data_IF_248987863022
#
_entry.id   IF_248987863022
#
_cell.length_a   1.000
_cell.length_b   1.000
_cell.length_c   1.000
_cell.angle_alpha   90.00
_cell.angle_beta   90.00
_cell.angle_gamma   90.00
#
_symmetry.space_group_name_H-M   'P 1'
#
loop_
_entity.id
_entity.type
_entity.pdbx_description
1 polymer ?
#
# COMPACT_ATOMS: atom_id res chain seq x y z
N UNK A 1 -54.42 53.35 -2.03
CA UNK A 1 -54.30 52.11 -1.38
C UNK A 1 -53.05 51.27 -2.26
N UNK A 2 -52.23 51.62 -0.36
CA UNK A 2 -50.36 50.90 -0.48
C UNK A 2 -51.02 49.09 -0.22
N UNK A 3 -50.17 48.25 -1.11
CA UNK A 3 -49.88 46.83 -0.68
C UNK A 3 -48.62 46.88 -0.50
N UNK A 4 -48.53 46.64 0.91
CA UNK A 4 -47.42 46.29 1.47
C UNK A 4 -46.90 44.72 0.91
N UNK A 5 -45.49 44.79 0.82
CA UNK A 5 -44.59 43.91 0.33
C UNK A 5 -43.69 43.37 1.20
N UNK A 6 -44.33 42.33 1.85
CA UNK A 6 -43.36 41.62 3.10
C UNK A 6 -43.73 39.92 2.40
N UNK A 7 -42.08 39.65 2.05
CA UNK A 7 -41.91 38.09 2.14
C UNK A 7 -40.40 37.92 1.38
N UNK A 8 -39.16 38.22 1.77
CA UNK A 8 -37.77 37.28 1.09
C UNK A 8 -37.25 37.42 2.43
N UNK A 9 -37.05 37.67 3.40
CA UNK A 9 -35.43 37.70 4.36
C UNK A 9 -35.98 36.28 5.27
N UNK A 10 -36.81 35.02 4.76
CA UNK A 10 -36.95 33.64 5.73
C UNK A 10 -35.88 32.73 4.75
N UNK A 11 -35.87 32.74 4.15
CA UNK A 11 -35.74 31.69 2.58
C UNK A 11 -34.05 31.45 2.93
N UNK A 12 -33.71 32.44 2.91
CA UNK A 12 -32.09 32.43 2.81
C UNK A 12 -31.07 32.53 4.18
N UNK A 13 -31.96 32.96 5.51
CA UNK A 13 -31.41 32.38 6.81
C UNK A 13 -31.69 30.41 7.04
N UNK A 14 -32.69 30.43 6.74
CA UNK A 14 -32.72 28.82 6.91
C UNK A 14 -31.87 27.85 5.72
N UNK A 15 -31.41 28.75 4.62
CA UNK A 15 -30.48 28.32 3.45
C UNK A 15 -29.27 28.30 4.01
N UNK A 16 -28.77 29.11 4.51
CA UNK A 16 -27.47 29.02 5.12
C UNK A 16 -27.53 28.78 6.85
N UNK A 17 -28.48 28.37 7.12
CA UNK A 17 -28.63 27.50 8.19
C UNK A 17 -28.86 25.93 8.10
N UNK A 18 -29.47 25.58 7.00
CA UNK A 18 -28.61 24.15 6.51
C UNK A 18 -27.72 23.91 6.08
N UNK A 19 -26.92 24.60 5.27
CA UNK A 19 -25.46 24.49 4.78
C UNK A 19 -24.85 24.49 5.86
N UNK A 20 -24.45 25.73 6.82
CA UNK A 20 -23.50 25.27 7.87
C UNK A 20 -23.89 23.83 8.75
N UNK A 21 -25.06 23.23 9.14
CA UNK A 21 -25.32 21.84 10.00
C UNK A 21 -25.16 21.15 8.88
N UNK A 22 -24.94 21.16 7.54
CA UNK A 22 -24.38 19.96 6.57
C UNK A 22 -22.85 19.96 6.71
N UNK A 23 -22.42 20.99 6.97
CA UNK A 23 -20.62 21.18 6.74
C UNK A 23 -20.39 20.71 8.30
N UNK A 24 -21.11 21.23 9.38
CA UNK A 24 -20.58 21.00 10.53
C UNK A 24 -20.57 19.49 10.27
N UNK A 25 -21.90 18.38 10.30
CA UNK A 25 -21.87 17.31 10.04
C UNK A 25 -20.51 16.39 9.59
N UNK A 26 -20.32 17.31 8.31
CA UNK A 26 -19.24 16.67 7.35
C UNK A 26 -17.83 16.61 8.10
N UNK A 27 -17.46 17.53 8.96
CA UNK A 27 -16.49 17.73 9.52
C UNK A 27 -16.19 16.59 10.83
N UNK A 28 -16.86 16.20 11.13
CA UNK A 28 -17.87 15.27 12.28
C UNK A 28 -17.72 13.71 12.59
N UNK A 29 -17.62 13.67 10.75
CA UNK A 29 -17.80 11.92 10.38
C UNK A 29 -15.83 11.41 10.57
N UNK A 30 -15.87 10.38 11.17
CA UNK A 30 -14.75 9.72 11.04
C UNK A 30 -14.81 8.30 10.67
N UNK A 31 -13.94 8.78 8.81
CA UNK A 31 -14.20 7.65 8.25
C UNK A 31 -13.61 6.38 8.83
N UNK A 32 -12.78 6.07 9.37
CA UNK A 32 -12.03 4.78 10.24
C UNK A 32 -12.87 3.90 11.20
N UNK A 33 -13.98 4.70 11.56
CA UNK A 33 -14.48 4.26 12.38
C UNK A 33 -15.80 3.34 11.87
N UNK A 34 -15.79 3.31 10.89
CA UNK A 34 -16.81 2.45 9.71
C UNK A 34 -15.74 1.32 9.11
N UNK A 35 -14.54 0.95 8.96
CA UNK A 35 -13.60 0.45 9.07
C UNK A 35 -13.60 -1.14 9.93
N UNK A 36 -13.51 -2.18 9.58
CA UNK A 36 -13.54 -3.41 10.46
C UNK A 36 -12.01 -3.11 10.55
N UNK A 37 -10.96 -3.38 9.92
CA UNK A 37 -9.91 -3.42 9.70
C UNK A 37 -8.93 -2.21 10.11
N UNK A 38 -8.04 -1.76 9.60
CA UNK A 38 -6.88 -0.96 9.11
C UNK A 38 -6.49 -1.37 7.62
N UNK A 39 -6.85 -0.72 6.58
CA UNK A 39 -5.58 -0.76 5.27
C UNK A 39 -5.57 -2.10 4.67
N UNK A 40 -3.94 -2.11 4.46
CA UNK A 40 -3.60 -3.34 3.91
C UNK A 40 -3.37 -4.22 4.53
N UNK A 41 -3.34 -4.05 6.26
CA UNK A 41 -3.39 -4.78 7.40
C UNK A 41 -4.67 -6.00 7.59
N UNK A 42 -5.89 -5.78 6.86
CA UNK A 42 -7.00 -6.47 6.47
C UNK A 42 -6.96 -7.49 5.13
N UNK A 43 -5.48 -7.92 4.56
CA UNK A 43 -5.63 -8.71 3.42
C UNK A 43 -5.32 -10.33 3.63
N UNK A 44 -5.82 -10.82 3.38
CA UNK A 44 -6.03 -12.21 4.00
C UNK A 44 -4.52 -12.93 4.14
N UNK A 45 -4.41 -13.95 5.22
CA UNK A 45 -3.04 -13.97 5.60
C UNK A 45 -2.52 -14.89 4.05
N UNK A 46 -1.10 -14.10 4.01
CA UNK A 46 -0.51 -14.93 2.92
C UNK A 46 -0.31 -16.58 3.08
N UNK A 47 -0.10 -16.99 4.29
CA UNK A 47 -0.41 -19.13 3.84
C UNK A 47 -1.48 -19.45 3.08
N UNK A 48 -2.65 -18.61 3.49
CA UNK A 48 -4.25 -18.91 3.32
C UNK A 48 -4.51 -18.54 1.96
N UNK A 49 -3.73 -17.09 2.01
CA UNK A 49 -4.02 -16.86 0.13
C UNK A 49 -3.65 -17.97 -1.02
N UNK A 50 -1.60 -18.17 -0.46
CA UNK A 50 -1.23 -19.03 -1.27
C UNK A 50 -2.16 -20.54 -1.50
N UNK A 51 -2.72 -20.63 -0.64
CA UNK A 51 -3.41 -22.16 -0.44
C UNK A 51 -4.86 -22.42 -1.56
N UNK A 52 -5.59 -20.77 -1.43
CA UNK A 52 -6.60 -20.65 -2.09
C UNK A 52 -6.23 -20.56 -3.39
N UNK A 53 -5.19 -20.15 -3.92
CA UNK A 53 -4.41 -19.94 -5.27
C UNK A 53 -4.42 -21.19 -6.27
N UNK A 54 -3.23 -22.14 -4.97
CA UNK A 54 -2.40 -23.52 -5.37
C UNK A 54 -2.78 -24.04 -6.41
N UNK A 55 -2.70 -24.70 -8.07
CA UNK A 55 -2.75 -24.81 -8.73
C UNK A 55 -3.82 -24.09 -9.53
N UNK A 56 -4.43 -22.86 -9.06
CA UNK A 56 -4.69 -22.14 -10.30
C UNK A 56 -3.88 -21.13 -11.52
N UNK A 57 -2.73 -21.42 -11.27
CA UNK A 57 -1.51 -21.02 -11.95
C UNK A 57 -1.15 -21.86 -13.14
N UNK A 58 -1.09 -23.30 -12.85
CA UNK A 58 -1.02 -24.51 -13.62
C UNK A 58 -0.88 -23.86 -15.20
N UNK A 59 -2.39 -23.25 -15.46
CA UNK A 59 -2.46 -22.89 -17.11
C UNK A 59 -1.95 -21.97 -17.71
N UNK A 60 -1.61 -21.17 -17.10
CA UNK A 60 -0.95 -19.94 -17.72
C UNK A 60 0.74 -19.83 -17.39
N UNK A 61 1.36 -20.48 -19.00
CA UNK A 61 2.62 -20.71 -19.04
C UNK A 61 3.42 -20.00 -19.84
N UNK A 62 4.64 -19.87 -19.52
CA UNK A 62 5.18 -18.93 -20.74
C UNK A 62 5.18 -19.08 -22.12
N UNK A 63 4.58 -20.01 -22.60
CA UNK A 63 3.88 -20.19 -24.34
C UNK A 63 2.76 -19.15 -24.34
N UNK A 64 2.18 -18.24 -23.05
CA UNK A 64 0.95 -17.56 -23.66
C UNK A 64 1.88 -15.76 -23.51
N UNK A 65 2.92 -15.60 -23.48
CA UNK A 65 3.55 -14.54 -23.32
C UNK A 65 3.32 -13.60 -21.63
N UNK A 66 3.21 -14.51 -20.49
CA UNK A 66 3.34 -13.93 -18.86
C UNK A 66 4.83 -13.89 -18.91
N UNK A 67 4.74 -13.39 -18.59
CA UNK A 67 6.65 -12.14 -17.77
C UNK A 67 6.36 -12.83 -16.45
N UNK A 68 5.31 -12.05 -15.50
CA UNK A 68 5.07 -11.88 -14.44
C UNK A 68 3.81 -12.58 -14.08
N UNK A 69 4.00 -13.03 -13.31
CA UNK A 69 2.18 -14.14 -12.51
C UNK A 69 1.61 -14.03 -11.45
N UNK A 70 1.12 -15.03 -10.71
CA UNK A 70 0.64 -15.77 -9.39
C UNK A 70 1.96 -14.99 -8.92
N UNK A 71 1.99 -14.16 -7.52
CA UNK A 71 2.72 -14.29 -6.35
C UNK A 71 3.70 -12.97 -6.58
N UNK A 72 3.77 -12.24 -7.44
CA UNK A 72 4.54 -10.80 -7.67
C UNK A 72 3.40 -10.22 -7.32
N UNK A 73 3.68 -8.51 -7.25
CA UNK A 73 3.32 -7.36 -6.89
C UNK A 73 2.09 -7.00 -8.07
N UNK A 74 2.18 -7.05 -9.30
CA UNK A 74 1.46 -7.25 -10.56
C UNK A 74 1.84 -8.23 -11.70
N UNK A 75 0.96 -8.47 -12.49
CA UNK A 75 0.83 -9.32 -13.75
C UNK A 75 1.34 -8.59 -14.87
N UNK A 76 2.48 -8.85 -15.75
CA UNK A 76 2.91 -8.63 -16.53
C UNK A 76 3.15 -8.99 -17.78
N UNK A 77 2.08 -9.15 -19.22
CA UNK A 77 2.20 -9.69 -19.96
C UNK A 77 2.98 -9.55 -21.19
N UNK A 78 3.81 -9.93 -22.44
CA UNK A 78 4.29 -9.45 -23.06
C UNK A 78 3.30 -9.18 -24.52
N UNK A 79 3.30 -8.02 -25.12
CA UNK A 79 2.41 -7.38 -26.22
C UNK A 79 3.41 -7.77 -27.29
N UNK A 80 4.22 -7.12 -27.43
CA UNK A 80 5.56 -7.48 -29.02
C UNK A 80 6.87 -7.65 -27.88
N UNK A 81 7.69 -7.53 -29.36
CA UNK A 81 8.97 -7.48 -28.32
C UNK A 81 9.93 -6.58 -27.93
N UNK A 82 9.02 -5.11 -27.62
CA UNK A 82 9.52 -3.83 -27.09
C UNK A 82 8.85 -3.66 -25.93
N UNK A 83 7.44 -4.17 -25.59
CA UNK A 83 6.68 -3.77 -24.40
C UNK A 83 5.72 -4.97 -23.79
N UNK A 84 5.44 -4.80 -22.72
CA UNK A 84 4.65 -5.40 -22.11
C UNK A 84 3.46 -4.79 -21.11
N UNK A 85 2.20 -5.07 -21.29
CA UNK A 85 1.44 -4.51 -20.49
C UNK A 85 1.48 -4.92 -19.08
N UNK A 86 1.10 -3.92 -18.23
CA UNK A 86 1.03 -4.35 -16.35
C UNK A 86 -0.30 -4.04 -16.12
N UNK A 87 -0.71 -4.84 -15.65
CA UNK A 87 -2.22 -5.01 -14.56
C UNK A 87 -1.91 -5.03 -13.29
N UNK A 88 -2.60 -4.63 -11.92
CA UNK A 88 -2.63 -5.11 -11.18
C UNK A 88 -4.00 -3.92 -10.48
N UNK A 89 -4.49 -4.52 -9.10
CA UNK A 89 -5.75 -3.93 -8.68
C UNK A 89 -5.53 -3.96 -7.01
N UNK A 90 -5.35 -2.64 -6.58
CA UNK A 90 -5.63 -3.22 -4.78
C UNK A 90 -6.58 -1.97 -4.52
N UNK A 91 -7.72 -2.03 -3.18
CA UNK A 91 -8.27 -1.01 -2.86
C UNK A 91 -8.68 -1.48 -1.17
N UNK A 92 -8.83 -0.74 -0.04
CA UNK A 92 -8.66 -1.19 0.79
C UNK A 92 -9.78 -0.03 1.89
N UNK A 93 -10.39 -0.32 2.73
CA UNK A 93 -11.01 0.45 3.89
C UNK A 93 -9.95 1.95 4.59
N UNK A 94 -10.46 2.74 5.09
CA UNK A 94 -10.33 3.91 5.21
C UNK A 94 -8.91 3.79 6.42
N UNK A 95 -8.30 4.61 6.17
CA UNK A 95 -6.96 4.27 7.08
C UNK A 95 -6.75 5.64 8.37
N UNK A 96 -7.42 6.95 7.41
CA UNK A 96 -7.35 8.36 7.79
C UNK A 96 -8.65 8.48 7.60
N UNK A 97 -9.39 9.31 8.54
CA UNK A 97 -10.39 10.22 8.74
C UNK A 97 -10.48 11.31 7.79
N UNK A 98 -9.50 12.16 7.19
CA UNK A 98 -9.87 12.94 6.10
C UNK A 98 -10.05 11.92 4.51
N UNK A 99 -11.51 12.57 4.12
CA UNK A 99 -11.49 11.42 2.88
C UNK A 99 -11.04 12.10 1.75
N UNK A 100 -10.49 13.07 1.37
CA UNK A 100 -9.29 13.65 0.56
C UNK A 100 -8.00 12.59 0.41
N UNK A 101 -7.55 12.63 1.76
CA UNK A 101 -6.07 11.97 2.23
C UNK A 101 -6.33 10.51 2.11
N UNK A 102 -7.45 9.77 2.34
CA UNK A 102 -7.80 8.11 1.71
C UNK A 102 -7.83 8.25 0.43
N UNK A 103 -8.28 9.09 -0.05
CA UNK A 103 -8.78 8.59 -1.46
C UNK A 103 -6.94 8.64 -2.46
N UNK A 104 -5.93 9.99 -1.93
CA UNK A 104 -4.70 10.21 -2.35
C UNK A 104 -3.77 8.79 -1.83
N UNK A 105 -4.00 8.41 -0.55
CA UNK A 105 -3.42 6.98 -0.25
C UNK A 105 -3.75 5.47 -1.20
N UNK A 106 -5.08 5.80 -1.01
CA UNK A 106 -5.67 4.92 -2.05
C UNK A 106 -4.91 4.58 -3.18
N UNK A 107 -4.74 5.72 -4.18
CA UNK A 107 -4.31 6.10 -5.25
C UNK A 107 -2.79 5.16 -5.37
N UNK A 108 -2.14 6.22 -4.50
CA UNK A 108 -0.50 6.31 -4.34
C UNK A 108 -0.40 4.85 -3.87
N UNK A 109 -1.16 3.86 -3.39
CA UNK A 109 -0.66 2.44 -2.91
C UNK A 109 -1.50 1.79 -4.42
N UNK A 110 -2.29 1.66 -5.28
CA UNK A 110 -2.78 0.84 -6.14
C UNK A 110 -1.73 1.35 -7.33
N UNK A 111 -0.95 2.47 -7.67
CA UNK A 111 -0.02 2.63 -8.49
C UNK A 111 1.35 2.04 -7.90
N UNK A 112 1.86 1.87 -6.49
CA UNK A 112 2.64 1.16 -6.39
C UNK A 112 3.22 -0.23 -6.97
N UNK A 113 2.15 -0.95 -7.28
CA UNK A 113 2.77 -2.43 -7.87
C UNK A 113 3.01 -2.34 -9.41
N UNK A 114 2.68 -0.85 -10.12
CA UNK A 114 3.11 -1.05 -11.64
C UNK A 114 4.80 -0.59 -11.22
N UNK A 115 5.17 0.76 -10.01
CA UNK A 115 6.37 0.86 -10.19
C UNK A 115 7.37 -0.19 -9.23
N UNK A 116 6.64 -1.03 -8.76
CA UNK A 116 7.43 -2.75 -7.87
C UNK A 116 7.82 -3.22 -9.21
N UNK A 117 7.10 -3.39 -10.45
CA UNK A 117 7.49 -4.60 -11.17
C UNK A 117 8.12 -3.58 -12.38
N UNK A 118 8.88 -2.44 -12.28
CA UNK A 118 9.28 -1.31 -13.56
C UNK A 118 8.73 -0.70 -14.48
N UNK A 119 7.63 -0.84 -14.04
CA UNK A 119 6.54 -0.53 -15.29
C UNK A 119 6.02 1.20 -14.91
N UNK A 120 5.62 1.70 -15.36
CA UNK A 120 4.75 3.21 -15.45
C UNK A 120 3.29 3.14 -16.20
N UNK A 121 2.33 3.48 -15.06
CA UNK A 121 1.34 3.54 -14.98
C UNK A 121 0.64 4.48 -16.19
N UNK A 122 -0.18 3.64 -16.88
CA UNK A 122 -1.23 4.69 -18.19
C UNK A 122 -2.61 5.04 -18.00
N UNK A 123 -3.32 4.26 -17.53
CA UNK A 123 -4.69 4.19 -16.49
C UNK A 123 -5.07 3.55 -15.91
N UNK A 124 -5.84 4.08 -14.96
CA UNK A 124 -6.78 3.32 -13.79
C UNK A 124 -8.13 4.01 -13.92
N UNK A 125 -9.10 2.49 -13.29
CA UNK A 125 -10.50 2.72 -13.11
C UNK A 125 -10.23 2.60 -11.58
N UNK A 126 -11.49 3.41 -11.15
CA UNK A 126 -11.48 3.61 -9.99
C UNK A 126 -12.60 2.35 -9.44
N UNK A 127 -12.30 1.65 -8.18
CA UNK A 127 -12.99 1.01 -7.18
C UNK A 127 -13.72 1.43 -6.30
N UNK A 128 -15.23 1.52 -6.15
CA UNK A 128 -15.31 2.35 -4.71
C UNK A 128 -16.72 1.26 -4.20
N UNK A 129 -16.48 0.82 -2.87
CA UNK A 129 -17.86 0.72 -2.25
C UNK A 129 -18.59 1.70 -0.81
N UNK A 130 -19.10 2.36 -1.10
CA UNK A 130 -19.67 3.30 -0.39
C UNK A 130 -21.22 2.78 0.01
N UNK A 131 -21.32 2.98 1.73
CA UNK A 131 -22.41 3.25 2.60
C UNK A 131 -23.69 4.14 2.53
N UNK A 132 -24.10 4.44 1.15
CA UNK A 132 -24.44 5.64 0.88
C UNK A 132 -25.65 6.13 1.71
N UNK A 133 -26.37 5.16 2.54
CA UNK A 133 -27.59 4.98 3.68
C UNK A 133 -26.79 5.94 4.73
N UNK A 134 -25.57 5.92 4.73
CA UNK A 134 -24.67 6.07 6.57
C UNK A 134 -23.64 7.40 6.22
N UNK A 135 -23.33 7.26 5.26
CA UNK A 135 -22.27 8.51 4.84
C UNK A 135 -22.54 9.56 3.54
N UNK A 136 -22.21 10.96 3.79
CA UNK A 136 -22.38 11.75 2.78
C UNK A 136 -21.73 11.28 1.29
N UNK A 137 -22.47 11.36 0.41
CA UNK A 137 -22.00 11.51 -1.17
C UNK A 137 -20.76 12.39 -1.29
N UNK A 138 -20.56 13.27 -0.85
CA UNK A 138 -20.01 14.50 -0.75
C UNK A 138 -18.25 13.70 0.02
N UNK A 139 -18.39 13.19 0.47
CA UNK A 139 -17.27 12.42 1.31
C UNK A 139 -16.51 11.40 0.12
N UNK A 140 -17.78 10.60 -0.27
CA UNK A 140 -17.36 9.82 -1.33
C UNK A 140 -16.74 10.55 -2.74
N UNK A 141 -17.06 11.98 -3.33
CA UNK A 141 -16.88 12.74 -3.98
C UNK A 141 -15.48 13.20 -3.81
N UNK A 142 -14.97 13.57 -2.24
CA UNK A 142 -13.68 13.83 -1.45
C UNK A 142 -12.63 12.74 -2.03
N UNK A 143 -13.07 11.67 -2.21
CA UNK A 143 -12.32 10.13 -1.77
C UNK A 143 -11.95 10.04 -3.34
N UNK A 144 -12.37 10.29 -3.93
CA UNK A 144 -12.39 10.69 -6.02
C UNK A 144 -11.70 11.59 -6.05
N UNK A 145 -11.52 12.37 -5.72
CA UNK A 145 -10.94 13.70 -6.24
C UNK A 145 -9.36 13.28 -5.56
N UNK A 146 -9.06 12.84 -4.68
CA UNK A 146 -8.21 12.80 -4.25
C UNK A 146 -7.20 11.79 -4.97
N UNK A 147 -8.29 10.40 -5.30
CA UNK A 147 -7.52 9.36 -5.50
C UNK A 147 -7.65 9.97 -7.29
N UNK A 148 -8.06 10.78 -7.94
CA UNK A 148 -7.47 11.41 -9.31
C UNK A 148 -6.43 12.48 -9.42
N UNK A 149 -6.25 13.20 -8.39
CA UNK A 149 -5.16 14.08 -8.03
C UNK A 149 -3.67 13.40 -7.58
N UNK A 150 -3.78 12.22 -7.35
CA UNK A 150 -2.36 11.86 -7.24
C UNK A 150 -2.42 10.43 -8.51
N UNK A 151 -3.76 10.02 -9.16
CA UNK A 151 -3.29 9.32 -10.74
C UNK A 151 -2.85 10.59 -11.29
N UNK A 152 -3.37 11.81 -11.81
CA UNK A 152 -2.85 12.96 -12.07
C UNK A 152 -1.54 13.53 -12.35
N UNK A 153 -0.80 13.45 -11.08
CA UNK A 153 0.49 13.76 -10.61
C UNK A 153 1.51 12.67 -11.37
N UNK A 154 1.09 10.98 -11.39
CA UNK A 154 1.74 10.01 -11.74
C UNK A 154 1.35 10.02 -13.16
N UNK A 155 1.01 11.05 -14.66
CA UNK A 155 0.67 10.60 -15.44
C UNK A 155 -0.66 9.76 -15.84
N UNK A 156 -1.03 9.11 -14.62
CA UNK A 156 -2.39 8.26 -15.16
C UNK A 156 -3.71 8.73 -15.39
N UNK A 157 -4.26 8.03 -16.39
CA UNK A 157 -5.24 8.89 -16.60
C UNK A 157 -6.81 7.45 -15.90
N UNK A 158 -6.94 8.51 -14.88
CA UNK A 158 -8.32 7.99 -14.67
C UNK A 158 -9.80 7.78 -15.69
N UNK A 159 -10.01 6.63 -15.89
CA UNK A 159 -11.22 6.17 -16.94
C UNK A 159 -12.33 5.94 -16.71
N UNK A 160 -13.01 6.33 -15.29
CA UNK A 160 -14.14 5.88 -14.70
C UNK A 160 -14.45 4.60 -13.96
N UNK A 161 -14.70 3.69 -13.49
CA UNK A 161 -14.51 2.77 -12.59
C UNK A 161 -16.08 2.06 -12.38
N UNK A 162 -16.11 1.41 -11.01
CA UNK A 162 -17.31 0.44 -10.93
C UNK A 162 -17.53 0.91 -9.43
N UNK A 163 -18.47 0.83 -9.02
CA UNK A 163 -19.32 1.44 -7.60
C UNK A 163 -20.28 0.19 -7.06
N UNK A 164 -20.53 0.04 -5.63
CA UNK A 164 -21.51 -0.54 -5.36
C UNK A 164 -21.61 -0.16 -4.09
N UNK A 165 -23.30 -0.61 -3.12
CA UNK A 165 -23.43 0.11 -2.14
C UNK A 165 -22.84 -0.97 -1.12
N UNK A 166 -22.21 -1.05 -0.39
CA UNK A 166 -21.52 -1.43 0.66
C UNK A 166 -21.34 -0.83 1.84
N UNK A 167 -21.50 -1.51 3.11
CA UNK A 167 -21.72 -0.91 4.33
C UNK A 167 -20.89 -0.91 4.68
N UNK A 168 -19.52 -1.17 4.25
CA UNK A 168 -18.02 -0.88 4.61
C UNK A 168 -17.41 0.23 3.58
N UNK A 169 -17.39 0.87 3.76
CA UNK A 169 -16.47 2.20 3.00
C UNK A 169 -15.08 1.38 2.60
N UNK A 170 -14.88 1.54 0.79
CA UNK A 170 -13.54 0.76 0.55
C UNK A 170 -13.50 1.28 -0.99
N UNK A 171 -12.49 1.50 -0.80
CA UNK A 171 -11.88 2.27 -2.20
C UNK A 171 -10.23 1.97 -2.94
N UNK A 172 -10.32 2.31 -4.02
CA UNK A 172 -9.11 1.95 -4.98
C UNK A 172 -8.96 1.93 -5.99
N UNK A 173 -8.13 1.42 -7.12
CA UNK A 173 -7.81 1.19 -8.44
C UNK A 173 -7.53 0.20 -8.81
N UNK A 174 -7.79 -0.24 -9.72
CA UNK A 174 -7.12 -1.12 -11.15
C UNK A 174 -6.30 -0.46 -11.95
N UNK A 175 -5.16 -0.73 -12.33
CA UNK A 175 -4.33 -0.08 -12.78
C UNK A 175 -3.89 -0.54 -13.87
N UNK A 176 -3.61 0.01 -15.51
CA UNK A 176 -2.34 -0.73 -16.32
C UNK A 176 -1.56 0.42 -16.05
N UNK A 177 -0.72 -0.44 -16.79
CA UNK A 177 0.89 -0.14 -17.09
C UNK A 177 1.37 -0.65 -18.40
N UNK A 178 2.66 -0.13 -18.57
CA UNK A 178 3.47 -0.46 -19.48
C UNK A 178 4.92 -0.92 -19.02
N UNK A 179 5.44 -1.98 -19.16
CA UNK A 179 7.11 -1.45 -18.76
C UNK A 179 7.67 -2.61 -20.23
N UNK A 180 9.24 -2.64 -20.09
CA UNK A 180 9.64 -2.57 -21.03
C UNK A 180 10.39 -3.90 -20.80
N UNK A 181 9.95 -5.36 -21.58
CA UNK A 181 10.22 -6.77 -21.00
C UNK A 181 11.72 -7.03 -20.13
N UNK A 182 12.58 -6.31 -21.11
CA UNK A 182 14.35 -6.31 -21.07
C UNK A 182 14.32 -6.00 -19.59
N UNK A 183 13.41 -5.29 -19.31
CA UNK A 183 14.25 -4.32 -17.82
C UNK A 183 12.97 -4.30 -16.40
N UNK A 184 12.28 -5.82 -16.51
CA UNK A 184 11.56 -5.56 -15.54
C UNK A 184 12.08 -6.21 -14.10
N UNK A 185 11.51 -5.31 -13.18
CA UNK A 185 12.36 -5.60 -11.58
C UNK A 185 11.40 -6.91 -11.21
N UNK A 186 11.82 -8.23 -10.71
CA UNK A 186 11.25 -9.08 -10.19
C UNK A 186 11.38 -9.57 -8.81
N UNK A 187 10.38 -10.37 -8.36
CA UNK A 187 10.05 -10.99 -7.08
C UNK A 187 11.24 -12.01 -6.74
N UNK A 188 11.60 -12.39 -8.04
CA UNK A 188 12.62 -14.00 -8.07
C UNK A 188 13.91 -13.64 -8.32
N UNK A 189 14.50 -12.84 -8.89
CA UNK A 189 15.50 -12.29 -9.29
C UNK A 189 16.77 -11.71 -8.48
N UNK A 190 16.04 -11.63 -7.58
CA UNK A 190 17.71 -11.30 -6.16
C UNK A 190 18.29 -12.55 -5.97
N UNK A 191 19.83 -11.99 -5.86
CA UNK A 191 20.59 -12.63 -6.05
C UNK A 191 21.29 -12.19 -4.34
N UNK A 192 22.58 -13.34 -4.19
CA UNK A 192 23.59 -13.72 -2.91
C UNK A 192 24.20 -12.02 -3.00
N UNK A 193 25.08 -10.96 -2.43
CA UNK A 193 26.07 -10.20 -2.20
C UNK A 193 25.21 -9.10 -2.24
N UNK A 194 24.60 -8.72 -2.87
CA UNK A 194 23.67 -7.60 -2.76
C UNK A 194 22.97 -6.76 -1.75
N UNK A 195 22.92 -5.37 -1.80
CA UNK A 195 22.44 -5.07 -0.76
C UNK A 195 21.26 -4.96 -0.46
N UNK A 196 20.38 -4.33 0.48
CA UNK A 196 18.93 -4.40 0.38
C UNK A 196 18.67 -2.83 0.77
N UNK A 197 18.01 -2.79 0.55
CA UNK A 197 17.65 -0.74 -0.07
C UNK A 197 16.06 -0.81 -0.10
N UNK A 198 15.68 0.26 1.37
CA UNK A 198 14.18 0.56 1.57
C UNK A 198 14.08 1.75 1.14
N UNK A 199 13.14 2.49 0.53
CA UNK A 199 12.70 3.40 -0.19
C UNK A 199 12.09 4.84 0.60
N UNK A 200 11.34 4.12 1.91
CA UNK A 200 10.56 5.05 2.67
C UNK A 200 10.78 4.23 4.24
N UNK A 201 10.14 4.66 4.80
CA UNK A 201 10.49 4.31 6.62
C UNK A 201 9.13 3.55 6.55
N UNK A 202 9.19 2.62 7.83
CA UNK A 202 8.19 2.13 8.24
C UNK A 202 7.60 2.66 9.65
N UNK A 203 6.46 1.98 9.94
CA UNK A 203 5.36 2.05 11.03
C UNK A 203 4.29 2.79 10.93
N UNK A 204 3.79 2.70 9.66
CA UNK A 204 2.38 3.12 9.01
C UNK A 204 1.40 2.35 9.99
N UNK A 205 1.66 0.98 9.84
CA UNK A 205 0.31 -0.05 10.54
C UNK A 205 0.24 0.87 12.14
N UNK A 206 0.96 0.70 12.69
CA UNK A 206 1.19 1.09 14.22
C UNK A 206 0.60 2.51 14.42
N UNK A 207 0.99 3.25 13.51
CA UNK A 207 0.26 4.75 14.19
C UNK A 207 -1.00 4.83 13.33
N UNK A 208 -1.30 4.46 12.22
CA UNK A 208 -3.16 4.42 11.88
C UNK A 208 -3.44 3.52 12.35
N UNK A 209 -3.32 2.51 13.65
CA UNK A 209 -4.02 2.02 14.56
C UNK A 209 -4.26 2.42 15.91
N UNK A 210 -2.86 3.56 16.05
CA UNK A 210 -3.00 4.52 17.33
C UNK A 210 -4.33 5.49 17.22
N UNK A 211 -3.80 6.32 15.69
CA UNK A 211 -5.01 7.31 14.74
C UNK A 211 -6.15 6.62 14.79
N UNK A 212 -7.19 5.38 14.55
CA UNK A 212 -8.19 4.84 14.70
C UNK A 212 -8.60 4.78 16.41
N UNK A 213 -7.75 4.38 16.80
CA UNK A 213 -7.82 4.07 18.51
C UNK A 213 -8.69 5.89 19.33
N UNK A 214 -7.46 6.30 18.70
CA UNK A 214 -7.76 8.04 19.56
C UNK A 214 -7.71 8.80 19.05
N UNK A 215 -7.80 8.86 17.48
CA UNK A 215 -8.00 10.01 16.85
C UNK A 215 -6.99 11.11 16.87
N UNK A 216 -5.87 10.46 17.29
CA UNK A 216 -4.28 11.23 17.13
C UNK A 216 -3.99 11.66 15.57
N UNK A 217 -3.47 12.69 14.98
CA UNK A 217 -3.08 12.75 13.88
C UNK A 217 -1.80 12.49 13.51
N UNK A 218 -1.98 11.88 12.73
CA UNK A 218 0.17 11.97 12.23
C UNK A 218 0.57 12.33 10.73
N UNK A 219 0.57 13.30 10.17
CA UNK A 219 0.98 13.97 8.93
C UNK A 219 2.03 13.66 8.25
N UNK A 220 3.50 13.14 9.33
CA UNK A 220 4.08 12.55 8.55
C UNK A 220 4.00 11.16 7.70
N UNK A 221 2.88 10.40 8.43
CA UNK A 221 2.44 9.44 8.14
C UNK A 221 1.58 9.28 6.67
N UNK A 222 0.39 10.01 6.33
CA UNK A 222 -0.05 10.95 5.51
C UNK A 222 0.70 11.35 4.05
N UNK A 223 2.07 11.81 4.62
CA UNK A 223 3.26 12.25 3.57
C UNK A 223 3.36 11.34 2.89
N UNK A 224 4.11 10.39 3.68
CA UNK A 224 4.89 8.60 3.04
C UNK A 224 3.65 8.26 2.48
N UNK A 225 2.64 7.70 2.89
CA UNK A 225 1.72 7.05 2.31
C UNK A 225 1.52 8.04 0.79
N UNK A 226 1.32 9.10 0.96
CA UNK A 226 0.60 9.85 -0.45
C UNK A 226 2.01 9.87 -1.45
N UNK A 227 2.85 9.64 -0.96
CA UNK A 227 4.21 9.97 -1.89
C UNK A 227 4.17 8.18 -2.79
N UNK A 228 4.72 8.86 -3.96
CA UNK A 228 4.43 7.62 -4.95
C UNK A 228 5.76 7.33 -5.03
N UNK A 229 6.03 5.96 -5.77
CA UNK A 229 7.47 4.98 -5.95
C UNK A 229 7.88 5.12 -7.09
N UNK A 230 7.47 5.96 -7.88
CA UNK A 230 8.04 6.14 -9.52
C UNK A 230 9.41 6.54 -8.99
N UNK A 231 9.86 7.87 -8.24
CA UNK A 231 11.52 8.01 -8.01
C UNK A 231 12.42 6.76 -7.87
N UNK A 232 11.99 6.23 -6.76
CA UNK A 232 12.40 5.20 -6.16
C UNK A 232 12.58 4.17 -7.50
N UNK A 233 11.87 3.75 -8.09
CA UNK A 233 11.75 2.72 -9.16
C UNK A 233 12.77 3.02 -10.19
N UNK A 234 12.25 4.13 -11.14
CA UNK A 234 13.53 4.51 -11.70
C UNK A 234 14.69 4.78 -11.26
N UNK A 235 14.88 5.11 -10.43
CA UNK A 235 16.49 4.77 -9.78
C UNK A 235 16.90 3.15 -9.32
N UNK A 236 15.82 3.06 -9.40
CA UNK A 236 16.11 1.36 -8.76
C UNK A 236 17.06 0.50 -10.85
N UNK A 237 15.66 0.89 -11.25
CA UNK A 237 16.33 0.65 -12.73
C UNK A 237 17.62 1.57 -13.36
N UNK A 238 18.10 2.41 -13.36
CA UNK A 238 19.15 3.26 -13.53
C UNK A 238 20.41 2.63 -12.83
N UNK A 239 20.09 1.93 -11.51
CA UNK A 239 21.20 1.21 -11.01
C UNK A 239 21.18 -0.05 -11.25
N UNK A 240 20.79 -0.28 -12.16
CA UNK A 240 20.39 -1.99 -12.63
C UNK A 240 20.19 -2.97 -11.68
N UNK A 241 19.53 -2.70 -11.05
CA UNK A 241 18.43 -3.39 -10.10
C UNK A 241 17.70 -4.66 -10.91
N UNK A 242 17.22 -6.05 -10.54
CA UNK A 242 16.89 -6.42 -11.28
C UNK A 242 15.40 -7.05 -10.40
N UNK A 243 15.46 -6.73 -9.04
CA UNK A 243 14.78 -7.60 -8.26
C UNK A 243 14.12 -6.29 -6.92
N UNK A 244 12.50 -6.23 -6.87
CA UNK A 244 12.29 -5.28 -5.82
C UNK A 244 10.51 -5.90 -5.43
N UNK A 245 10.54 -5.23 -4.54
CA UNK A 245 8.61 -5.36 -4.05
C UNK A 245 8.78 -4.48 -3.49
N UNK A 246 7.29 -3.95 -3.51
CA UNK A 246 6.65 -3.30 -2.47
C UNK A 246 6.30 -3.38 -1.18
N UNK A 247 6.27 -2.11 -0.44
CA UNK A 247 6.35 -3.44 1.38
C UNK A 247 4.90 -2.30 1.30
N UNK A 248 3.88 -3.32 2.15
CA UNK A 248 2.69 -3.48 2.17
C UNK A 248 2.21 -4.20 3.25
N UNK A 249 1.21 -4.82 3.24
CA UNK A 249 0.37 -5.36 4.21
C UNK A 249 1.13 -6.71 4.63
N UNK A 250 1.52 -7.09 4.16
CA UNK A 250 2.69 -7.94 4.89
C UNK A 250 3.87 -7.73 5.91
N UNK A 251 3.85 -6.18 5.67
CA UNK A 251 5.20 -5.77 6.42
C UNK A 251 6.52 -6.10 5.07
N UNK A 252 7.86 -5.45 6.11
CA UNK A 252 8.75 -5.62 5.80
C UNK A 252 9.63 -7.02 5.54
N UNK A 253 9.25 -7.69 7.07
CA UNK A 253 10.07 -9.51 6.85
C UNK A 253 8.96 -9.93 6.02
N UNK A 254 7.96 -9.60 5.68
CA UNK A 254 6.44 -10.89 5.03
C UNK A 254 6.94 -10.70 3.13
N UNK A 255 7.22 -9.04 2.74
CA UNK A 255 7.39 -9.47 1.39
C UNK A 255 9.07 -9.67 1.28
N UNK A 256 10.25 -8.86 2.18
CA UNK A 256 10.77 -10.09 1.84
C UNK A 256 11.70 -11.64 1.87
N UNK A 257 10.58 -11.72 2.94
CA UNK A 257 10.35 -13.42 3.01
C UNK A 257 10.21 -14.22 1.92
N UNK A 258 8.97 -13.53 1.01
CA UNK A 258 8.47 -13.54 -0.33
C UNK A 258 9.48 -13.69 -1.62
N UNK A 259 10.73 -12.55 -1.21
CA UNK A 259 11.70 -12.20 -2.44
C UNK A 259 12.56 -13.34 -2.10
N UNK A 260 13.00 -13.25 -0.76
CA UNK A 260 14.09 -14.33 -0.33
C UNK A 260 13.56 -15.75 -0.92
N UNK A 261 12.74 -16.31 -0.98
CA UNK A 261 12.25 -17.52 -1.05
C UNK A 261 11.86 -17.58 -2.56
N UNK A 262 11.34 -16.83 -3.05
CA UNK A 262 11.50 -16.86 -4.67
C UNK A 262 12.59 -16.85 -5.50
N UNK A 263 14.14 -16.20 -5.09
CA UNK A 263 14.85 -16.00 -5.60
C UNK A 263 15.54 -16.92 -4.96
N UNK A 264 15.23 -18.07 -4.01
CA UNK A 264 16.34 -18.72 -3.36
C UNK A 264 17.46 -18.67 -3.28
N UNK A 265 17.70 -17.62 -2.00
CA UNK A 265 18.40 -17.02 -1.14
C UNK A 265 17.77 -16.69 0.16
N UNK A 266 19.02 -16.41 1.18
CA UNK A 266 18.66 -15.45 2.37
C UNK A 266 18.86 -14.45 2.39
N UNK A 267 18.53 -13.57 3.85
CA UNK A 267 18.55 -12.27 3.74
C UNK A 267 18.71 -11.76 5.16
N UNK A 268 20.15 -10.87 4.95
CA UNK A 268 20.38 -10.61 6.54
C UNK A 268 19.94 -8.98 6.45
N UNK A 269 19.05 -9.21 7.75
CA UNK A 269 18.19 -7.28 8.08
C UNK A 269 19.46 -7.08 9.36
N UNK A 270 19.22 -5.61 9.36
CA UNK A 270 20.14 -4.89 10.28
C UNK A 270 18.90 -4.16 10.79
N UNK A 271 18.45 -4.73 11.83
CA UNK A 271 17.52 -3.86 12.37
C UNK A 271 17.64 -2.27 13.33
N UNK A 272 19.33 -2.01 13.30
CA UNK A 272 19.20 -0.76 13.70
C UNK A 272 19.30 0.19 12.42
N UNK A 273 19.84 -0.56 11.15
CA UNK A 273 19.38 0.58 10.02
C UNK A 273 18.09 0.74 9.53
N UNK A 274 17.14 0.00 9.49
CA UNK A 274 15.86 -0.04 9.23
C UNK A 274 15.22 1.83 9.93
N UNK A 275 14.48 2.67 8.85
CA UNK A 275 14.24 3.69 9.46
C UNK A 275 12.82 3.67 9.83
N UNK A 276 12.37 4.13 11.42
CA UNK A 276 11.12 4.36 11.28
C UNK A 276 10.54 5.55 11.36
N UNK A 277 9.09 6.15 11.29
CA UNK A 277 8.18 7.10 11.37
C UNK A 277 8.67 7.67 12.69
N UNK A 278 8.37 9.03 13.17
CA UNK A 278 8.65 9.47 14.47
C UNK A 278 7.01 8.56 15.03
N UNK A 279 7.24 8.09 16.59
CA UNK A 279 6.35 8.05 17.23
C UNK A 279 5.86 6.06 16.82
N UNK A 280 6.31 5.83 16.29
CA UNK A 280 6.06 4.33 15.79
C UNK A 280 6.84 3.64 16.69
N UNK A 281 7.85 3.60 17.41
CA UNK A 281 7.95 3.18 18.77
C UNK A 281 7.82 3.32 19.98
N UNK A 282 6.87 4.12 20.00
CA UNK A 282 5.78 4.54 21.39
C UNK A 282 5.05 4.03 20.62
N UNK A 283 4.13 3.94 19.79
CA UNK A 283 3.02 3.32 19.40
C UNK A 283 3.08 1.75 19.78
N UNK A 284 3.93 1.50 19.16
CA UNK A 284 3.82 -0.37 19.66
C UNK A 284 4.26 -0.65 21.51
N UNK A 285 5.03 0.25 22.04
CA UNK A 285 5.09 0.15 23.43
C UNK A 285 3.74 0.78 24.67
N UNK A 286 2.96 1.56 23.88
CA UNK A 286 1.73 1.76 24.17
C UNK A 286 0.79 0.44 23.38
N UNK A 287 1.27 -0.33 22.92
CA UNK A 287 -0.05 -1.40 22.82
C UNK A 287 -0.73 -1.62 20.95
N UNK A 288 -0.21 -0.38 20.49
CA UNK A 288 -1.29 0.09 18.92
C UNK A 288 -0.75 -1.07 17.86
N UNK A 289 -0.96 -2.10 18.21
CA UNK A 289 -0.15 -3.07 17.11
C UNK A 289 -1.19 -3.62 16.42
N UNK A 290 -1.73 -3.54 15.34
CA UNK A 290 -2.54 -4.08 14.81
C UNK A 290 -2.81 -6.04 14.77
N UNK A 291 -3.59 -6.12 14.02
CA UNK A 291 -4.19 -7.87 14.34
C UNK A 291 -2.70 -8.53 12.94
N UNK A 292 -3.42 -7.50 11.79
CA UNK A 292 -2.33 -8.25 10.45
C UNK A 292 -1.01 -7.90 10.84
N UNK A 293 -0.09 -7.38 11.40
CA UNK A 293 1.07 -6.94 12.02
C UNK A 293 0.94 -8.65 13.05
N UNK A 294 0.27 -8.94 14.02
CA UNK A 294 0.71 -9.97 14.77
C UNK A 294 0.55 -10.98 14.25
N UNK A 295 -0.34 -11.23 12.92
CA UNK A 295 -0.23 -12.61 12.10
C UNK A 295 0.98 -12.47 10.98
N UNK A 296 1.72 -11.54 10.53
CA UNK A 296 2.95 -11.35 9.73
C UNK A 296 3.50 -11.79 10.58
N UNK A 297 3.92 -11.40 11.95
CA UNK A 297 5.34 -11.86 12.78
C UNK A 297 4.86 -13.36 12.74
N UNK A 298 3.75 -13.72 13.33
CA UNK A 298 3.79 -15.15 13.59
C UNK A 298 3.75 -16.36 11.94
N UNK A 299 3.66 -15.30 10.89
CA UNK A 299 4.02 -16.19 9.63
C UNK A 299 4.94 -16.41 9.48
N UNK A 300 6.50 -14.95 9.89
CA UNK A 300 7.65 -15.40 9.17
C UNK A 300 8.41 -15.49 10.35
N UNK A 301 7.79 -16.12 11.36
CA UNK A 301 8.71 -16.51 12.62
C UNK A 301 9.32 -17.84 12.05
N UNK A 302 8.68 -18.76 11.73
CA UNK A 302 9.39 -20.41 11.88
C UNK A 302 10.57 -20.13 10.75
N UNK A 303 10.86 -19.13 10.13
CA UNK A 303 11.69 -19.23 8.64
C UNK A 303 12.49 -18.17 9.10
N UNK A 304 12.27 -17.48 10.25
CA UNK A 304 13.32 -16.28 10.77
C UNK A 304 14.03 -16.43 11.95
N UNK A 305 15.41 -16.18 11.71
CA UNK A 305 16.55 -16.02 13.33
C UNK A 305 16.29 -14.61 13.52
N UNK A 306 15.80 -14.73 14.15
CA UNK A 306 15.66 -13.05 15.35
C UNK A 306 17.15 -12.88 16.47
N UNK A 307 17.83 -13.44 16.65
CA UNK A 307 18.64 -13.78 17.59
C UNK A 307 18.32 -13.03 18.90
N UNK A 308 18.45 -11.91 19.30
CA UNK A 308 18.21 -11.28 20.65
C UNK A 308 17.57 -10.06 20.29
N UNK A 309 16.90 -9.87 19.22
CA UNK A 309 16.18 -8.65 18.87
C UNK A 309 14.96 -8.99 19.51
N UNK A 310 14.35 -7.56 20.48
CA UNK A 310 13.67 -7.37 21.07
C UNK A 310 12.03 -7.67 20.49
N UNK A 311 10.95 -8.20 21.32
CA UNK A 311 9.41 -8.86 20.59
C UNK A 311 9.10 -6.88 20.03
N UNK A 312 9.33 -6.12 20.31
CA UNK A 312 9.09 -5.03 19.87
C UNK A 312 8.97 -4.52 18.90
N UNK A 313 10.60 -4.95 18.51
CA UNK A 313 11.35 -4.85 17.28
C UNK A 313 10.74 -5.33 15.88
N UNK A 314 10.81 -6.89 16.44
CA UNK A 314 9.97 -8.18 15.67
C UNK A 314 8.74 -7.31 15.21
N UNK A 315 7.62 -7.14 15.87
CA UNK A 315 6.42 -6.43 15.73
C UNK A 315 6.68 -4.94 15.16
N UNK A 316 7.51 -3.99 14.98
CA UNK A 316 7.73 -2.85 13.81
C UNK A 316 8.08 -3.54 12.43
N UNK A 317 9.04 -4.56 12.44
CA UNK A 317 9.91 -5.06 11.06
C UNK A 317 8.94 -5.95 10.54
N UNK A 318 7.78 -6.15 11.29
CA UNK A 318 6.29 -6.96 10.67
C UNK A 318 5.17 -6.40 10.90
N UNK A 319 5.37 -4.39 10.94
CA UNK A 319 4.34 -4.06 11.12
C UNK A 319 3.73 -4.02 9.52
N UNK A 320 2.42 -3.87 9.40
CA UNK A 320 1.05 -4.06 8.14
C UNK A 320 1.64 -2.61 7.66
N UNK A 321 2.29 -2.38 6.62
CA UNK A 321 2.49 -1.22 5.50
C UNK A 321 1.21 -0.84 4.90
N UNK A 322 0.31 0.42 4.67
CA UNK A 322 0.10 0.95 3.56
C UNK A 322 0.76 2.18 2.74
N UNK A 323 0.72 1.77 1.72
CA UNK A 323 1.88 2.52 0.62
C UNK A 323 2.95 2.57 0.94
N UNK A 324 3.87 1.84 1.34
CA UNK A 324 4.98 1.86 1.84
C UNK A 324 6.02 1.57 0.59
N UNK A 325 7.05 1.61 1.22
CA UNK A 325 7.93 1.90 0.10
C UNK A 325 8.80 0.82 -0.78
N UNK A 326 9.70 0.91 -1.47
CA UNK A 326 10.19 -0.48 -2.64
C UNK A 326 10.96 -0.61 -1.66
N UNK A 327 10.97 -2.27 -1.81
CA UNK A 327 12.43 -2.68 -1.44
C UNK A 327 12.97 -3.01 -2.37
N UNK A 328 14.52 -2.82 -2.50
CA UNK A 328 14.94 -3.46 -4.06
C UNK A 328 16.39 -3.85 -3.05
N UNK A 329 16.28 -5.20 -4.37
CA UNK A 329 17.76 -5.82 -4.02
C UNK A 329 18.88 -5.01 -4.71
N UNK A 330 19.48 -3.80 -4.37
CA UNK A 330 20.66 -3.31 -4.83
C UNK A 330 20.67 -2.19 -4.07
N UNK A 331 21.91 -1.55 -4.51
CA UNK A 331 21.95 -0.43 -3.90
C UNK A 331 21.11 0.83 -4.43
N UNK A 332 20.31 1.35 -3.52
CA UNK A 332 19.62 2.54 -4.66
C UNK A 332 19.59 4.10 -4.22
N UNK A 333 19.85 5.23 -5.10
CA UNK A 333 20.48 6.26 -4.30
C UNK A 333 18.83 7.11 -3.90
N UNK A 334 19.45 7.59 -2.47
CA UNK A 334 17.69 8.38 -1.79
C UNK A 334 17.45 7.30 -0.81
N UNK A 335 17.54 5.99 -0.82
CA UNK A 335 17.17 4.84 -0.02
C UNK A 335 18.51 4.45 1.25
N UNK A 336 17.62 3.48 1.59
CA UNK A 336 18.18 3.03 2.77
C UNK A 336 18.67 2.17 3.07
N UNK A 337 20.14 1.39 2.53
CA UNK A 337 20.50 0.20 3.00
C UNK A 337 19.96 -0.28 4.11
N UNK A 338 19.41 -1.37 4.77
CA UNK A 338 18.62 -2.32 5.71
C UNK A 338 19.31 -3.79 5.81
N UNK A 339 20.29 -4.16 4.94
CA UNK A 339 21.22 -5.16 5.11
C UNK A 339 21.45 -5.76 3.72
N UNK A 340 21.57 -7.42 3.62
CA UNK A 340 22.00 -7.80 2.58
C UNK A 340 21.81 -8.84 2.22
N UNK A 341 21.69 -9.41 0.84
CA UNK A 341 21.54 -10.70 0.40
C UNK A 341 22.24 -12.10 0.52
N UNK A 342 22.14 -12.93 1.11
CA UNK A 342 23.29 -13.64 0.85
C UNK A 342 22.72 -15.96 0.83
N UNK A 343 23.76 -16.58 0.24
CA UNK A 343 23.97 -17.18 0.06
C UNK A 343 22.81 -18.11 0.86
N UNK A 344 21.72 -18.88 0.11
CA UNK A 344 21.07 -19.55 1.38
C UNK A 344 21.62 -20.83 1.65
N UNK A 345 21.34 -21.31 3.22
CA UNK A 345 21.70 -22.27 3.71
C UNK A 345 20.31 -23.27 3.52
N UNK A 346 20.27 -24.68 3.09
CA UNK A 346 19.28 -25.36 2.92
C UNK A 346 18.45 -25.53 4.42
N UNK A 347 19.34 -26.11 5.29
CA UNK A 347 19.07 -26.05 6.66
C UNK A 347 18.93 -24.89 7.64
N UNK A 348 18.61 -23.73 6.56
CA UNK A 348 19.11 -22.31 7.37
C UNK A 348 17.94 -21.87 7.50
N UNK A 349 17.81 -20.63 8.19
CA UNK A 349 16.68 -19.44 8.19
C UNK A 349 17.01 -18.59 7.15
N UNK A 350 15.27 -18.45 6.13
CA UNK A 350 15.73 -17.25 4.94
C UNK A 350 16.06 -15.69 5.30
N UNK A 351 15.13 -15.73 6.71
CA UNK A 351 15.98 -14.30 7.20
C UNK A 351 16.51 -14.35 8.39
N UNK A 352 17.38 -13.86 8.91
CA UNK A 352 18.19 -13.53 9.41
C UNK A 352 18.26 -11.90 9.92
N UNK A 353 17.86 -11.37 11.53
CA UNK A 353 17.42 -10.82 12.02
C UNK A 353 18.77 -9.93 13.19
N UNK A 354 19.26 -9.07 13.07
CA UNK A 354 20.45 -8.62 13.96
C UNK A 354 20.66 -6.98 14.34
#
# INVERSE_FOLDING_TARGET
MRVHDAGTRGGADVARRRARCDSDRVTSVRLTGYAHGGGCACKIPPGELESMVAGLGAASGPEQGMLIGLGDDAAVLSIDGDRAVVSTVDFFTPVVDDPYDWGRIAAANALSDVYAVGGRPLMAVNLLGWPRDTLPMELAREVLRGGHDVAAKAGCQVAGGHSVDDPEPKYGMAVTGVADPDRLLRMDAARPGLPLSLSKPLGIGVLNTRHKATGESFPQAVAVMTALNDVAARLALEAGAEAATDVTGFGLLGHLYKMARASGVAAVVDAAAVPYLEGAREAVRDGFVSGGTRRNLAWVAPHTDFGRIAESERLLLADAQTSGGLLVAGEVPGSTVIGELVERDPDGPVLIVR
#
